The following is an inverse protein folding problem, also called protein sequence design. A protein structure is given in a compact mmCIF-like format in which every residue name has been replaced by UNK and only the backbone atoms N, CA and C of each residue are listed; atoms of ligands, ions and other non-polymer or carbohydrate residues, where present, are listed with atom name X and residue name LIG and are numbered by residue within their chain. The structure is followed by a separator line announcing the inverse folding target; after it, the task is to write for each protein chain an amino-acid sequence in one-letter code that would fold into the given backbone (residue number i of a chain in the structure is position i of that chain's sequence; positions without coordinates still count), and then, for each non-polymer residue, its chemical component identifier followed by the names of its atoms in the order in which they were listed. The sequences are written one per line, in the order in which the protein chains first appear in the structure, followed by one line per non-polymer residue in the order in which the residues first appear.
data_IF_244498285266
#
_entry.id   IF_244498285266
#
_cell.length_a   1.000
_cell.length_b   1.000
_cell.length_c   1.000
_cell.angle_alpha   90.00
_cell.angle_beta   90.00
_cell.angle_gamma   90.00
#
_symmetry.space_group_name_H-M   'P 1'
#
loop_
_entity.id
_entity.type
_entity.pdbx_description
1 polymer ?
#
# COMPACT_ATOMS: atom_id res chain seq x y z
N UNK A 1 -16.13 65.27 41.24
CA UNK A 1 -16.95 64.76 39.92
C UNK A 1 -15.91 63.51 39.40
N UNK A 2 -16.86 62.62 39.33
CA UNK A 2 -16.16 61.46 38.70
C UNK A 2 -16.89 61.02 36.99
N UNK A 3 -16.11 60.66 36.23
CA UNK A 3 -16.37 60.22 35.23
C UNK A 3 -15.21 59.32 34.37
N UNK A 4 -15.67 58.00 34.25
CA UNK A 4 -14.94 56.90 33.83
C UNK A 4 -15.61 56.21 32.80
N UNK A 5 -15.79 56.18 31.30
CA UNK A 5 -15.70 55.41 30.41
C UNK A 5 -15.73 53.98 30.24
N UNK A 6 -16.80 53.24 29.91
CA UNK A 6 -17.08 51.51 29.83
C UNK A 6 -16.12 50.45 29.01
N UNK A 7 -15.46 49.56 29.54
CA UNK A 7 -15.26 48.22 29.22
C UNK A 7 -15.63 48.16 27.60
N UNK A 8 -14.26 47.36 27.29
CA UNK A 8 -14.23 46.46 26.39
C UNK A 8 -13.25 44.96 26.79
N UNK A 9 -14.38 44.15 27.17
CA UNK A 9 -13.59 43.09 27.50
C UNK A 9 -13.59 42.48 26.37
N UNK A 10 -12.43 42.01 25.57
CA UNK A 10 -12.28 41.13 24.73
C UNK A 10 -11.99 39.68 24.86
N UNK A 11 -13.05 39.19 25.05
CA UNK A 11 -12.68 37.67 25.01
C UNK A 11 -12.41 36.66 23.75
N UNK A 12 -11.30 36.56 24.22
CA UNK A 12 -10.55 35.57 23.32
C UNK A 12 -11.34 34.17 23.66
N UNK A 13 -12.03 33.59 23.06
CA UNK A 13 -12.62 32.55 22.99
C UNK A 13 -11.69 31.63 22.24
N UNK A 14 -10.61 30.94 22.70
CA UNK A 14 -9.63 29.95 22.62
C UNK A 14 -10.09 28.66 22.06
N UNK A 15 -10.53 28.37 21.00
CA UNK A 15 -11.04 26.69 20.52
C UNK A 15 -9.91 26.18 19.98
N UNK A 16 -9.48 25.23 21.40
CA UNK A 16 -8.82 24.55 21.61
C UNK A 16 -9.50 23.03 20.76
N UNK A 17 -9.03 22.74 19.56
CA UNK A 17 -9.31 21.51 18.67
C UNK A 17 -8.51 20.38 18.98
N UNK A 18 -9.00 19.71 20.13
CA UNK A 18 -8.58 18.66 20.11
C UNK A 18 -8.44 17.52 19.23
N UNK A 19 -6.97 17.63 18.54
CA UNK A 19 -6.45 16.77 17.61
C UNK A 19 -6.39 15.03 18.96
N UNK A 20 -7.71 14.35 18.28
CA UNK A 20 -7.63 13.08 18.87
C UNK A 20 -6.06 12.15 17.55
N UNK A 21 -5.50 11.22 18.05
CA UNK A 21 -4.64 10.84 17.89
C UNK A 21 -5.52 9.67 17.16
N UNK A 22 -5.30 9.78 15.65
CA UNK A 22 -6.36 8.36 14.84
C UNK A 22 -5.81 7.34 15.59
N UNK A 23 -6.23 6.50 16.60
CA UNK A 23 -5.52 5.38 17.01
C UNK A 23 -5.73 4.65 15.08
N UNK A 24 -4.85 3.74 14.21
CA UNK A 24 -4.97 2.94 13.60
C UNK A 24 -5.42 1.95 14.53
N UNK A 25 -6.98 1.51 13.52
CA UNK A 25 -7.08 -0.15 13.92
C UNK A 25 -6.54 -1.31 13.49
N UNK A 26 -6.06 -2.24 14.46
CA UNK A 26 -5.52 -3.28 13.55
C UNK A 26 -6.08 -3.47 12.13
N UNK A 27 -4.80 -4.21 11.37
CA UNK A 27 -5.16 -4.66 10.17
C UNK A 27 -6.54 -5.54 10.03
N UNK A 28 -7.08 -5.69 9.07
CA UNK A 28 -8.53 -6.31 8.71
C UNK A 28 -7.98 -7.65 8.60
N UNK A 29 -8.94 -8.54 9.42
CA UNK A 29 -8.21 -9.73 9.17
C UNK A 29 -8.75 -10.64 7.64
N UNK A 30 -9.18 -9.55 6.78
CA UNK A 30 -9.06 -9.81 5.19
C UNK A 30 -7.89 -9.28 4.39
N UNK A 31 -7.29 -8.55 5.69
CA UNK A 31 -6.18 -8.22 4.46
C UNK A 31 -5.08 -9.75 3.77
N UNK A 32 -4.57 -10.66 4.31
CA UNK A 32 -4.38 -11.57 3.88
C UNK A 32 -4.95 -12.30 2.67
N UNK A 33 -5.88 -12.35 2.60
CA UNK A 33 -7.11 -12.71 1.41
C UNK A 33 -7.20 -11.64 0.50
N UNK A 34 -7.25 -10.45 0.65
CA UNK A 34 -7.84 -8.93 -0.40
C UNK A 34 -6.39 -8.88 -0.93
N UNK A 35 -5.09 -8.05 -0.05
CA UNK A 35 -4.06 -7.76 -0.27
C UNK A 35 -3.03 -9.05 -1.00
N UNK A 36 -2.98 -10.02 -0.14
CA UNK A 36 -2.13 -10.72 -0.17
C UNK A 36 -2.74 -11.89 -1.86
N UNK A 37 -3.63 -12.05 -2.39
CA UNK A 37 -4.34 -12.75 -3.46
C UNK A 37 -3.89 -11.42 -4.54
N UNK A 38 -4.24 -10.08 -4.35
CA UNK A 38 -3.78 -9.28 -5.66
C UNK A 38 -2.12 -9.45 -5.56
N UNK A 39 -1.35 -9.02 -5.01
CA UNK A 39 -0.03 -9.32 -4.70
C UNK A 39 0.39 -10.43 -5.86
N UNK A 40 -0.14 -11.70 -5.22
CA UNK A 40 0.31 -13.09 -6.10
C UNK A 40 -0.88 -13.12 -7.30
N UNK A 41 -1.08 -12.23 -8.13
CA UNK A 41 -1.99 -11.74 -9.30
C UNK A 41 -2.84 -12.83 -9.55
N UNK A 42 -3.42 -13.22 -8.35
CA UNK A 42 -4.67 -13.98 -8.31
C UNK A 42 -6.24 -13.99 -8.56
N UNK A 43 -6.16 -11.98 -8.04
CA UNK A 43 -7.22 -11.60 -8.22
C UNK A 43 -7.40 -10.69 -9.44
N UNK A 44 -8.36 -9.61 -9.66
CA UNK A 44 -8.31 -8.70 -9.97
C UNK A 44 -7.68 -7.66 -9.68
N UNK A 45 -7.10 -6.62 -10.72
CA UNK A 45 -5.92 -5.76 -10.45
C UNK A 45 -6.54 -4.21 -10.98
N UNK A 46 -8.10 -4.39 -10.40
CA UNK A 46 -8.46 -2.85 -10.54
C UNK A 46 -7.82 -1.48 -9.38
N UNK A 47 -7.13 -0.86 -9.58
CA UNK A 47 -6.70 -0.09 -8.75
C UNK A 47 -7.11 0.49 -7.98
N UNK A 48 -8.89 1.09 -8.15
CA UNK A 48 -10.11 1.41 -7.41
C UNK A 48 -10.25 0.32 -6.02
N UNK A 49 -10.63 -0.29 -6.88
CA UNK A 49 -10.75 -1.77 -5.33
C UNK A 49 -9.59 -1.76 -4.48
N UNK A 50 -8.24 -1.84 -4.92
CA UNK A 50 -7.19 -1.79 -4.04
C UNK A 50 -7.31 -0.43 -3.04
N UNK A 51 -7.22 1.13 -3.48
CA UNK A 51 -7.33 2.20 -3.09
C UNK A 51 -8.96 2.47 -2.21
N UNK A 52 -9.78 1.88 -2.29
CA UNK A 52 -10.71 1.76 -1.38
C UNK A 52 -10.73 0.98 0.01
N UNK A 53 -10.06 0.22 -0.55
CA UNK A 53 -9.72 -1.02 0.42
C UNK A 53 -8.65 -0.41 1.05
N UNK A 54 -7.93 0.37 0.91
CA UNK A 54 -6.56 0.46 1.43
C UNK A 54 -7.33 2.45 2.57
N UNK A 55 -7.99 3.06 1.68
CA UNK A 55 -8.71 4.21 2.67
C UNK A 55 -9.06 3.84 3.15
N UNK A 56 -10.07 2.84 3.68
CA UNK A 56 -11.11 2.35 4.73
C UNK A 56 -10.23 1.76 5.75
N UNK A 57 -9.39 1.28 5.60
CA UNK A 57 -9.01 0.31 6.62
C UNK A 57 -7.45 1.28 7.02
N UNK A 58 -6.56 1.90 6.60
CA UNK A 58 -5.06 2.26 6.61
C UNK A 58 -5.26 3.89 6.39
N UNK A 59 -6.63 4.28 6.39
CA UNK A 59 -6.55 6.04 6.02
C UNK A 59 -5.91 6.34 4.73
N UNK A 60 -5.70 7.69 4.64
CA UNK A 60 -5.63 7.92 3.27
C UNK A 60 -4.09 7.49 2.83
N UNK A 61 -3.13 7.67 1.67
CA UNK A 61 -2.19 7.75 1.19
C UNK A 61 -1.38 8.67 1.72
N UNK A 62 -0.44 8.45 2.24
CA UNK A 62 1.05 9.02 3.25
C UNK A 62 1.93 9.55 1.89
N UNK A 63 1.72 9.40 0.90
CA UNK A 63 2.71 9.79 -0.21
C UNK A 63 1.76 9.64 -1.73
N UNK A 64 2.09 10.02 -2.81
CA UNK A 64 2.11 9.90 -4.46
C UNK A 64 3.49 10.13 -4.50
N UNK A 65 3.79 9.08 -5.61
CA UNK A 65 4.86 9.13 -5.92
C UNK A 65 5.22 7.81 -6.82
N UNK A 66 6.16 7.95 -8.50
CA UNK A 66 6.29 6.84 -9.19
C UNK A 66 5.03 5.97 -10.02
N UNK A 67 3.81 7.27 -10.19
CA UNK A 67 2.71 6.27 -10.32
C UNK A 67 1.63 5.70 -9.69
N UNK A 68 1.87 5.44 -8.40
CA UNK A 68 1.31 5.12 -7.15
C UNK A 68 1.19 5.77 -5.98
N UNK A 69 0.07 5.97 -5.48
CA UNK A 69 -1.06 6.18 -3.98
C UNK A 69 0.07 5.11 -3.21
N UNK A 70 0.70 5.41 -1.98
CA UNK A 70 1.63 4.66 -1.21
C UNK A 70 0.92 4.86 0.18
N UNK A 71 0.38 3.87 0.74
CA UNK A 71 -0.01 3.91 2.34
C UNK A 71 0.90 2.99 3.35
N UNK A 72 0.75 3.40 4.35
CA UNK A 72 1.65 2.88 5.59
C UNK A 72 0.84 1.45 6.10
N UNK A 73 1.25 0.60 6.54
CA UNK A 73 0.26 -0.82 7.05
C UNK A 73 1.33 -1.23 8.31
N UNK A 74 0.88 -0.03 9.24
CA UNK A 74 1.36 -0.37 10.97
C UNK A 74 0.83 -2.09 11.25
N UNK A 75 1.44 -3.04 11.50
CA UNK A 75 1.15 -3.97 12.19
C UNK A 75 0.55 -4.96 11.15
N UNK A 76 0.89 -5.19 9.79
CA UNK A 76 0.38 -5.34 8.62
C UNK A 76 0.98 -6.75 8.48
N UNK A 77 0.47 -7.78 8.16
CA UNK A 77 1.79 -8.87 7.96
C UNK A 77 1.03 -9.61 6.90
N UNK A 78 1.95 -10.47 6.19
CA UNK A 78 1.52 -11.38 4.78
C UNK A 78 2.96 -12.71 5.15
N UNK A 79 2.43 -13.77 4.51
CA UNK A 79 3.07 -14.87 5.24
C UNK A 79 4.20 -15.18 6.30
N UNK A 80 3.48 -14.25 7.25
CA UNK A 80 4.56 -14.22 8.57
C UNK A 80 5.49 -13.43 8.61
N UNK A 81 5.52 -12.39 7.50
CA UNK A 81 6.37 -11.25 7.10
C UNK A 81 5.68 -9.72 7.16
N UNK A 82 6.27 -8.76 8.52
CA UNK A 82 5.59 -7.74 8.16
C UNK A 82 5.99 -6.96 6.88
N UNK A 83 4.76 -6.56 6.93
CA UNK A 83 4.46 -5.62 5.47
C UNK A 83 4.27 -4.20 5.95
N UNK A 84 5.32 -3.00 5.68
CA UNK A 84 5.55 -1.62 5.78
C UNK A 84 4.70 -0.74 4.99
N UNK A 85 4.60 -1.32 3.58
CA UNK A 85 3.96 0.03 2.87
C UNK A 85 3.10 -1.08 1.64
N UNK A 86 1.96 -0.78 1.17
CA UNK A 86 1.13 -1.25 0.17
C UNK A 86 1.44 -0.19 -0.86
N UNK A 87 1.44 -0.27 -1.90
CA UNK A 87 1.30 0.82 -3.14
C UNK A 87 0.13 0.27 -4.22
N UNK A 88 -0.59 1.13 -4.81
CA UNK A 88 -1.41 1.08 -5.13
C UNK A 88 -1.56 2.11 -6.80
N UNK A 89 -2.02 1.70 -7.69
CA UNK A 89 -1.26 2.52 -8.93
C UNK A 89 -2.33 3.70 -9.02
N UNK A 90 -1.77 4.91 -9.27
CA UNK A 90 -2.82 6.09 -9.49
C UNK A 90 -3.23 6.53 -10.62
N UNK A 91 -3.38 5.87 -11.49
CA UNK A 91 -3.71 5.51 -12.81
C UNK A 91 -2.87 6.53 -13.73
N UNK A 92 -1.82 7.05 -13.54
CA UNK A 92 -1.36 7.64 -14.56
C UNK A 92 -0.39 7.08 -15.36
N UNK A 93 0.09 5.82 -14.66
CA UNK A 93 0.27 5.09 -16.33
C UNK A 93 0.00 3.73 -17.01
N UNK A 94 0.20 3.49 -17.82
CA UNK A 94 -0.49 2.50 -18.69
C UNK A 94 -0.49 1.00 -17.75
N UNK A 95 0.47 0.80 -17.04
CA UNK A 95 -0.12 -0.63 -16.17
C UNK A 95 -1.11 0.26 -15.04
N UNK A 96 -1.83 -1.04 -14.81
CA UNK A 96 -2.51 -1.01 -13.31
C UNK A 96 -1.80 -1.99 -12.67
N UNK A 97 -1.53 -2.02 -11.33
CA UNK A 97 -0.88 -2.82 -10.02
C UNK A 97 -1.56 -2.07 -8.86
N UNK A 98 -1.23 -3.78 -7.60
CA UNK A 98 -0.98 -3.22 -6.59
C UNK A 98 0.55 -4.16 -6.09
N UNK A 99 1.04 -3.43 -5.22
CA UNK A 99 2.53 -3.81 -4.47
C UNK A 99 2.98 -3.69 -3.22
N UNK A 100 3.65 -4.27 -2.71
CA UNK A 100 3.89 -4.42 -1.05
C UNK A 100 5.33 -4.18 -0.94
N UNK A 101 5.84 -3.59 0.28
CA UNK A 101 7.05 -3.70 0.30
C UNK A 101 7.29 -4.56 1.53
N UNK A 102 8.08 -5.29 1.84
CA UNK A 102 7.83 -6.14 2.95
C UNK A 102 9.61 -5.85 3.62
N UNK A 103 9.22 -5.89 5.15
CA UNK A 103 10.32 -6.16 5.89
C UNK A 103 11.13 -7.23 5.66
N UNK A 104 11.86 -8.11 4.65
CA UNK A 104 12.33 -8.92 4.02
C UNK A 104 12.99 -8.94 3.06
N UNK A 105 14.10 -9.70 2.60
CA UNK A 105 14.62 -9.72 1.61
C UNK A 105 14.03 -10.59 0.73
N UNK A 106 13.91 -10.67 -0.96
CA UNK A 106 13.17 -11.45 -1.86
C UNK A 106 13.86 -12.86 -1.68
N UNK A 107 14.83 -13.17 -1.44
CA UNK A 107 14.40 -14.86 -0.80
C UNK A 107 13.94 -15.09 -0.06
N UNK A 108 13.88 -14.35 1.28
CA UNK A 108 13.12 -14.62 2.70
C UNK A 108 11.62 -14.83 2.47
N UNK A 109 11.21 -13.76 1.19
CA UNK A 109 9.73 -13.32 1.08
C UNK A 109 8.95 -14.43 -0.08
N UNK A 110 10.52 -14.78 -0.74
CA UNK A 110 9.70 -16.15 -1.94
C UNK A 110 9.61 -17.79 -0.90
N UNK A 111 10.77 -17.42 -0.54
CA UNK A 111 10.68 -18.75 0.81
C UNK A 111 9.15 -18.89 1.15
N UNK A 112 9.41 -17.97 2.07
CA UNK A 112 7.23 -17.67 2.81
C UNK A 112 6.34 -18.18 2.36
N UNK A 113 6.74 -17.42 0.54
CA UNK A 113 5.31 -17.48 -0.05
C UNK A 113 5.23 -19.02 -0.53
N UNK A 114 6.48 -19.57 -1.25
CA UNK A 114 5.91 -20.68 -1.25
C UNK A 114 5.85 -21.93 -0.08
N UNK A 115 6.37 -21.65 0.92
CA UNK A 115 6.03 -22.51 2.31
C UNK A 115 4.22 -22.49 2.39
N UNK A 116 3.45 -21.08 2.23
CA UNK A 116 2.19 -21.13 2.72
C UNK A 116 1.50 -21.37 1.31
N UNK A 117 1.64 -20.83 0.45
CA UNK A 117 0.61 -20.66 -1.19
C UNK A 117 1.43 -21.19 -2.15
N UNK A 118 2.38 -22.36 -1.81
CA UNK A 118 2.80 -23.11 -2.86
C UNK A 118 3.47 -22.44 -4.26
N UNK A 119 3.31 -20.98 -3.89
CA UNK A 119 3.49 -20.41 -5.29
C UNK A 119 4.97 -20.52 -5.52
N UNK A 120 5.64 -20.69 -6.89
CA UNK A 120 7.10 -20.87 -7.53
C UNK A 120 7.32 -19.60 -7.77
N UNK A 121 8.72 -19.12 -7.90
CA UNK A 121 9.06 -17.51 -8.44
C UNK A 121 10.38 -18.49 -9.49
N UNK A 122 10.68 -18.15 -10.52
CA UNK A 122 11.84 -18.19 -11.66
C UNK A 122 12.59 -16.82 -11.54
N UNK A 123 13.68 -16.42 -11.12
CA UNK A 123 14.96 -15.83 -11.64
C UNK A 123 14.71 -15.45 -13.33
N UNK A 124 14.79 -14.29 -13.85
CA UNK A 124 14.09 -14.03 -15.58
C UNK A 124 15.61 -13.19 -15.77
N UNK A 125 16.21 -12.77 -15.42
CA UNK A 125 17.64 -12.66 -15.23
C UNK A 125 18.91 -12.93 -14.45
N UNK A 126 19.80 -12.94 -14.80
CA UNK A 126 21.26 -13.46 -14.15
C UNK A 126 22.55 -12.35 -13.34
N UNK A 127 21.52 -10.80 -12.93
CA UNK A 127 21.98 -10.50 -12.36
C UNK A 127 22.09 -10.28 -11.15
N UNK A 128 23.38 -9.40 -10.30
CA UNK A 128 22.95 -9.49 -8.39
C UNK A 128 21.56 -9.50 -7.79
N UNK A 129 20.86 -8.75 -8.50
CA UNK A 129 19.59 -8.88 -7.88
C UNK A 129 18.03 -8.83 -8.85
N UNK A 130 18.33 -10.19 -9.73
CA UNK A 130 17.39 -11.00 -10.04
C UNK A 130 16.20 -10.32 -9.81
N UNK A 131 15.34 -10.42 -11.04
CA UNK A 131 13.84 -10.28 -10.58
C UNK A 131 13.36 -12.00 -10.61
N UNK A 132 12.78 -11.98 -9.95
CA UNK A 132 11.77 -13.09 -9.53
C UNK A 132 10.11 -12.60 -9.90
N UNK A 133 9.93 -13.98 -11.05
CA UNK A 133 8.41 -13.68 -11.38
C UNK A 133 8.08 -15.03 -11.42
N UNK A 134 6.34 -15.53 -10.81
CA UNK A 134 5.80 -16.07 -10.98
C UNK A 134 4.95 -16.59 -12.19
N UNK A 135 4.52 -17.71 -12.58
CA UNK A 135 3.71 -17.92 -13.85
C UNK A 135 2.57 -17.24 -13.73
N UNK A 136 2.05 -16.55 -12.89
CA UNK A 136 0.72 -15.52 -13.02
C UNK A 136 1.02 -14.39 -12.96
N UNK A 137 2.44 -13.77 -12.73
CA UNK A 137 3.14 -12.53 -13.10
C UNK A 137 3.51 -11.87 -12.38
N UNK A 138 3.22 -12.59 -11.18
CA UNK A 138 3.46 -11.59 -9.75
C UNK A 138 5.27 -11.48 -10.08
N UNK A 139 5.76 -10.56 -9.72
CA UNK A 139 7.24 -10.24 -8.88
C UNK A 139 7.80 -9.98 -8.01
N UNK A 140 8.99 -10.20 -7.26
CA UNK A 140 9.15 -9.70 -6.33
C UNK A 140 10.63 -9.10 -6.47
N UNK A 141 10.72 -8.21 -6.50
CA UNK A 141 12.28 -7.71 -6.44
C UNK A 141 12.95 -7.08 -5.11
N UNK A 142 14.31 -6.60 -5.68
CA UNK A 142 14.30 -5.77 -4.36
C UNK A 142 14.45 -4.38 -4.47
N UNK A 143 13.78 -3.89 -3.32
CA UNK A 143 13.67 -2.02 -3.07
C UNK A 143 14.85 -1.55 -1.46
N UNK A 144 15.73 -1.20 -2.36
CA UNK A 144 16.89 -1.00 -1.14
C UNK A 144 17.38 -2.48 -0.57
N UNK A 145 17.41 -3.04 0.62
CA UNK A 145 17.50 -3.86 1.03
C UNK A 145 16.10 -5.03 1.92
N UNK A 146 15.11 -4.11 1.34
CA UNK A 146 13.83 -4.79 1.37
C UNK A 146 13.43 -5.53 -0.04
N UNK A 147 12.05 -6.35 0.71
CA UNK A 147 11.78 -7.27 -0.83
C UNK A 147 10.59 -6.19 -0.88
N UNK A 148 10.16 -6.24 -2.24
CA UNK A 148 9.17 -5.85 -2.89
C UNK A 148 8.43 -6.59 -3.86
N UNK A 149 6.98 -6.40 -3.49
CA UNK A 149 6.36 -7.63 -4.26
C UNK A 149 5.31 -6.92 -5.16
N UNK A 150 5.07 -7.21 -6.34
CA UNK A 150 3.68 -6.55 -6.64
C UNK A 150 3.16 -7.77 -8.25
N UNK A 151 1.90 -7.57 -8.38
CA UNK A 151 1.33 -7.89 -9.92
C UNK A 151 0.91 -6.60 -10.28
N UNK A 152 1.59 -6.44 -11.36
CA UNK A 152 0.76 -5.69 -12.58
C UNK A 152 0.45 -6.52 -13.65
N UNK A 153 -0.74 -5.29 -14.58
CA UNK A 153 -1.16 -5.97 -15.72
C UNK A 153 -1.53 -4.78 -16.41
N UNK A 154 -1.39 -4.49 -18.04
CA UNK A 154 -1.73 -3.97 -18.85
C UNK A 154 -3.19 -3.45 -18.08
N UNK A 155 -3.41 -1.98 -18.68
CA UNK A 155 -4.86 -1.35 -18.89
C UNK A 155 -5.40 -2.02 -20.05
N UNK A 156 -6.56 -2.71 -20.13
CA UNK A 156 -7.44 -3.00 -21.08
C UNK A 156 -7.43 -1.91 -22.17
N UNK A 157 -6.79 -2.36 -23.47
CA UNK A 157 -7.06 -1.25 -24.24
C UNK A 157 -8.79 -0.56 -24.83
N UNK A 158 -8.46 0.55 -24.79
CA UNK A 158 -9.69 1.67 -25.11
C UNK A 158 -10.59 0.89 -26.00
N UNK A 159 -11.90 0.64 -25.89
CA UNK A 159 -12.99 -0.15 -26.66
C UNK A 159 -12.37 0.61 -28.74
N UNK A 160 -12.27 1.52 -28.94
CA UNK A 160 -11.83 2.40 -30.14
C UNK A 160 -10.48 1.58 -30.40
N UNK A 161 -9.84 0.78 -29.73
CA UNK A 161 -8.15 0.02 -30.08
C UNK A 161 -8.08 -1.27 -29.71
N UNK A 162 -9.03 -1.68 -29.49
CA UNK A 162 -9.46 -3.06 -29.81
C UNK A 162 -9.35 -3.93 -30.75
#
# INVERSE_FOLDING_TARGET
MRCLPPSLTAVFALSLLLALPATQAAPPTTFGTVIGSGLLCRDETSNRFYYDYMVKFFGPPYKREGGAWWFRTEDARLWGQEIVEVIVSDDSWPMVFVGAVAESTPEKLEEAIIAQDGLRYAKIDNSRFPVRQAALGSRIVYADRRAKIYCAKFKPLPPALR
#
